data_IF_884150167977
#
_entry.id   IF_884150167977
#
_cell.length_a   1.000
_cell.length_b   1.000
_cell.length_c   1.000
_cell.angle_alpha   90.00
_cell.angle_beta   90.00
_cell.angle_gamma   90.00
#
_symmetry.space_group_name_H-M   'P 1'
#
loop_
_entity.id
_entity.type
_entity.pdbx_description
1 polymer ?
#
# COMPACT_ATOMS: atom_id res chain seq x y z
N UNK A 1 -7.84 7.61 9.17
CA UNK A 1 -8.08 6.39 8.61
C UNK A 1 -7.09 5.65 7.54
N UNK A 2 -6.12 4.18 7.63
CA UNK A 2 -5.83 4.13 6.73
C UNK A 2 -7.06 3.35 6.06
N UNK A 3 -6.26 2.92 4.13
CA UNK A 3 -6.94 1.87 4.06
C UNK A 3 -6.15 1.07 3.29
N UNK A 4 -5.77 -0.04 3.47
CA UNK A 4 -4.76 -1.05 2.27
C UNK A 4 -4.99 -0.67 0.61
N UNK A 5 -3.87 0.01 -0.29
CA UNK A 5 -4.24 -0.41 -0.96
C UNK A 5 -3.28 -1.56 -2.33
N UNK A 6 -2.28 -1.77 -1.20
CA UNK A 6 -1.39 -3.14 -1.82
C UNK A 6 -1.06 -3.98 -0.29
N UNK A 7 -1.21 -5.69 -1.30
CA UNK A 7 -1.03 -6.75 0.14
C UNK A 7 0.34 -6.32 0.83
N UNK A 8 0.33 -6.14 1.97
CA UNK A 8 1.83 -6.44 2.84
C UNK A 8 1.99 -7.26 4.19
N UNK A 9 2.42 -7.85 4.36
CA UNK A 9 3.08 -8.39 5.86
C UNK A 9 3.24 -7.33 6.78
N UNK A 10 2.94 -7.45 8.16
CA UNK A 10 3.05 -6.27 9.20
C UNK A 10 3.50 -7.03 10.07
N UNK A 11 4.88 -6.95 10.38
CA UNK A 11 5.49 -7.85 11.47
C UNK A 11 5.23 -7.26 12.61
N UNK A 12 5.01 -6.19 13.36
CA UNK A 12 4.66 -5.17 14.12
C UNK A 12 3.35 -5.89 14.87
N UNK A 13 2.57 -6.47 14.05
CA UNK A 13 1.02 -7.05 13.94
C UNK A 13 0.84 -8.82 14.30
N UNK A 14 1.96 -9.36 14.62
CA UNK A 14 1.99 -10.81 14.67
C UNK A 14 2.39 -11.24 13.35
N UNK A 15 2.78 -11.07 12.05
CA UNK A 15 2.95 -11.06 10.75
C UNK A 15 1.28 -10.96 10.53
N UNK A 16 0.64 -10.18 10.71
CA UNK A 16 -0.55 -9.99 10.08
C UNK A 16 -0.79 -9.62 8.67
N UNK A 17 -1.52 -10.31 7.41
CA UNK A 17 -1.22 -10.24 6.12
C UNK A 17 -2.52 -8.97 5.84
N UNK A 18 -2.18 -7.92 5.61
CA UNK A 18 -3.09 -6.85 4.90
C UNK A 18 -3.31 -7.01 3.50
N UNK A 19 -4.91 -7.16 3.13
CA UNK A 19 -5.24 -7.07 1.65
C UNK A 19 -6.07 -6.02 1.77
N UNK A 20 -5.68 -5.13 0.13
CA UNK A 20 -6.13 -4.79 -0.35
C UNK A 20 -7.73 -3.71 -0.24
N UNK A 21 -8.30 -3.16 0.40
CA UNK A 21 -9.72 -2.75 0.87
C UNK A 21 -9.91 -2.66 2.19
N UNK A 22 -8.55 -3.26 3.12
CA UNK A 22 -9.03 -3.48 4.38
C UNK A 22 -8.31 -1.87 5.10
N UNK A 23 -9.10 -1.96 6.27
CA UNK A 23 -8.19 -0.92 7.20
C UNK A 23 -7.53 -1.50 8.04
N UNK A 24 -6.51 -0.06 7.94
CA UNK A 24 -5.11 -0.51 9.02
C UNK A 24 -4.88 1.13 9.79
N UNK A 25 -4.87 0.45 11.21
CA UNK A 25 -4.58 -0.94 11.77
C UNK A 25 -5.52 -1.89 11.55
N UNK A 26 -5.64 -3.40 11.69
CA UNK A 26 -6.77 -3.77 11.66
C UNK A 26 -7.26 -3.58 13.35
N UNK A 27 -8.59 -4.17 13.99
CA UNK A 27 -9.20 -3.64 15.26
C UNK A 27 -8.49 -4.16 16.39
N UNK A 28 -7.89 -4.96 16.12
CA UNK A 28 -7.26 -5.82 17.64
C UNK A 28 -5.66 -5.26 17.24
N UNK A 29 -5.20 -4.38 16.82
CA UNK A 29 -3.95 -3.56 16.59
C UNK A 29 -4.15 -1.99 16.71
N UNK A 30 -2.87 -1.58 17.52
CA UNK A 30 -2.33 0.03 17.57
C UNK A 30 -2.14 0.52 16.74
N UNK A 31 -2.30 1.57 15.97
CA UNK A 31 -1.48 2.63 14.88
C UNK A 31 -0.41 3.11 15.65
N UNK A 32 0.47 2.80 14.78
CA UNK A 32 2.33 3.23 15.22
C UNK A 32 2.15 4.50 13.82
N UNK A 33 1.81 5.76 13.98
CA UNK A 33 2.12 6.57 13.23
C UNK A 33 2.93 6.62 12.23
N UNK A 34 4.34 6.83 12.52
CA UNK A 34 5.39 6.76 12.18
C UNK A 34 5.40 4.99 10.69
N UNK A 35 5.12 4.32 11.42
CA UNK A 35 4.91 2.60 10.30
C UNK A 35 3.64 2.99 9.65
N UNK A 36 3.05 3.86 9.59
CA UNK A 36 1.70 3.98 9.26
C UNK A 36 2.04 5.43 7.69
N UNK A 37 2.59 6.42 8.22
CA UNK A 37 3.48 7.34 7.43
C UNK A 37 4.72 6.37 6.67
N UNK A 38 5.01 5.49 6.66
CA UNK A 38 6.05 4.67 6.08
C UNK A 38 5.48 4.11 4.74
N UNK A 39 4.00 3.51 5.49
CA UNK A 39 3.55 2.52 4.52
C UNK A 39 2.51 3.49 3.72
N UNK A 40 2.60 4.62 3.88
CA UNK A 40 1.79 5.34 3.09
C UNK A 40 2.75 6.10 1.87
N UNK A 41 3.36 6.30 2.19
CA UNK A 41 4.89 6.47 0.84
C UNK A 41 5.07 5.73 -0.19
N UNK A 42 5.72 6.11 -1.22
CA UNK A 42 5.98 5.32 -2.25
C UNK A 42 7.49 4.18 -2.04
N UNK A 43 7.20 2.75 -1.56
CA UNK A 43 8.39 2.06 -1.44
C UNK A 43 9.00 2.39 -2.57
N UNK A 44 10.68 2.60 -2.74
CA UNK A 44 11.55 3.10 -3.41
C UNK A 44 11.70 1.52 -3.94
N UNK A 45 11.90 0.14 -3.52
CA UNK A 45 11.78 -0.93 -4.11
C UNK A 45 10.78 -1.20 -5.08
N UNK A 46 9.30 -1.19 -4.81
CA UNK A 46 8.20 -1.29 -5.54
C UNK A 46 7.30 -0.53 -6.32
N UNK A 47 7.92 0.67 -5.81
CA UNK A 47 6.98 1.71 -6.74
C UNK A 47 5.68 2.09 -6.30
N UNK A 48 4.94 1.32 -5.24
CA UNK A 48 3.80 1.33 -4.50
C UNK A 48 3.51 2.09 -3.37
N UNK A 49 2.64 2.17 -3.08
CA UNK A 49 1.94 2.77 -1.86
C UNK A 49 1.18 1.67 -1.20
N UNK A 50 1.61 0.77 0.54
CA UNK A 50 1.25 0.24 1.17
C UNK A 50 -0.60 0.72 1.20
N UNK A 51 -0.64 2.00 2.10
CA UNK A 51 -1.40 2.78 2.73
C UNK A 51 -2.19 3.83 1.90
N UNK A 52 -3.21 4.34 2.28
CA UNK A 52 -3.95 5.30 1.56
C UNK A 52 -4.22 5.75 3.05
N UNK A 53 -4.12 7.36 3.08
CA UNK A 53 -4.39 8.24 3.84
C UNK A 53 -5.86 8.64 3.94
N UNK A 54 -6.86 7.73 4.39
CA UNK A 54 -8.28 8.22 4.28
C UNK A 54 -8.39 9.51 5.49
N UNK A 55 -8.70 10.93 5.03
CA UNK A 55 -9.34 11.53 5.40
C UNK A 55 -10.55 11.20 5.43
N UNK A 56 -11.28 11.54 6.59
CA UNK A 56 -12.62 11.33 7.01
C UNK A 56 -13.06 12.21 6.92
N UNK A 57 -13.54 12.19 5.88
CA UNK A 57 -14.06 13.73 4.95
C UNK A 57 -15.88 13.02 5.49
N UNK A 58 -16.27 13.68 6.78
CA UNK A 58 -17.41 14.32 6.41
C UNK A 58 -18.13 14.90 5.16
N UNK A 59 -19.32 14.36 4.81
CA UNK A 59 -19.50 14.27 2.82
C UNK A 59 -19.45 15.50 2.80
N UNK A 60 -18.49 15.50 1.72
CA UNK A 60 -18.48 16.17 0.95
C UNK A 60 -16.98 16.26 -0.18
N UNK A 61 -17.06 16.73 -1.28
CA UNK A 61 -15.66 16.34 -2.49
C UNK A 61 -14.85 15.34 -2.80
N UNK A 62 -15.60 15.25 -3.98
CA UNK A 62 -14.58 14.73 -5.25
C UNK A 62 -13.37 15.43 -5.22
N UNK A 63 -12.37 14.41 -5.12
CA UNK A 63 -11.40 14.98 -6.40
C UNK A 63 -10.19 14.05 -7.31
N UNK A 64 -10.42 13.61 -8.19
CA UNK A 64 -9.16 12.80 -9.05
C UNK A 64 -7.89 13.19 -9.04
N UNK A 65 -6.73 12.58 -8.92
CA UNK A 65 -5.52 12.36 -9.29
C UNK A 65 -4.83 11.36 -9.22
N UNK A 66 -4.12 10.57 -10.04
CA UNK A 66 -3.68 10.39 -10.93
C UNK A 66 -3.90 8.81 -11.71
N UNK A 67 -4.27 9.38 -13.37
CA UNK A 67 -4.21 7.93 -14.13
C UNK A 67 -2.69 8.00 -14.86
N UNK A 68 -2.29 7.44 -14.00
CA UNK A 68 -1.02 6.37 -15.05
C UNK A 68 -1.21 5.23 -16.05
N UNK A 69 -1.57 4.98 -17.52
CA UNK A 69 -2.04 4.05 -18.12
C UNK A 69 -0.54 4.25 -18.85
N UNK A 70 0.60 3.34 -18.78
CA UNK A 70 1.15 2.72 -19.67
C UNK A 70 1.51 1.27 -19.71
N UNK A 71 0.93 0.63 -20.67
CA UNK A 71 1.61 -0.41 -21.87
C UNK A 71 2.40 -1.74 -21.21
N UNK A 72 2.12 -3.12 -21.27
CA UNK A 72 2.66 -4.52 -21.73
C UNK A 72 4.20 -4.19 -22.22
N UNK A 73 4.62 -5.06 -21.87
CA UNK A 73 5.90 -5.83 -22.49
C UNK A 73 6.60 -6.87 -21.30
N UNK A 74 6.24 -8.25 -21.50
CA UNK A 74 7.01 -9.62 -21.95
C UNK A 74 8.44 -9.14 -21.65
N UNK A 75 9.43 -10.47 -21.48
CA UNK A 75 10.13 -11.00 -21.82
C UNK A 75 11.43 -11.11 -20.57
N UNK A 76 11.40 -12.30 -19.94
CA UNK A 76 12.52 -13.55 -20.07
C UNK A 76 13.63 -13.52 -19.66
N UNK A 77 14.13 -14.03 -18.96
CA UNK A 77 15.46 -15.15 -18.68
C UNK A 77 16.37 -14.14 -19.09
N UNK A 78 17.46 -14.40 -17.38
CA UNK A 78 18.78 -15.12 -17.31
C UNK A 78 19.31 -15.84 -16.72
N UNK A 79 18.96 -17.07 -18.00
CA UNK A 79 20.32 -18.34 -17.59
C UNK A 79 21.54 -17.95 -17.92
N UNK A 80 22.80 -18.00 -17.67
CA UNK A 80 23.89 -17.80 -18.09
C UNK A 80 25.14 -18.13 -17.07
N UNK A 81 25.01 -19.90 -17.27
CA UNK A 81 26.20 -20.18 -16.67
C UNK A 81 27.65 -20.08 -17.42
N UNK A 82 28.56 -19.69 -16.43
CA UNK A 82 30.22 -19.97 -16.78
C UNK A 82 31.15 -20.81 -16.04
#
# INVERSE_FOLDING_TARGET
MYKVKNKFKENYHDGHIYNPGEVYPAKDYKLVKSRAEELAMTHPKYGVTFLEAVEEKLPNSTSEKGKNTVRKGKETLEKSDV
#
